data_IF_515319316277
#
_entry.id   IF_515319316277
#
_cell.length_a   1.000
_cell.length_b   1.000
_cell.length_c   1.000
_cell.angle_alpha   90.00
_cell.angle_beta   90.00
_cell.angle_gamma   90.00
#
_symmetry.space_group_name_H-M   'P 1'
#
loop_
_entity.id
_entity.type
_entity.pdbx_description
1 polymer ?
#
# COMPACT_ATOMS: atom_id res chain seq x y z
N UNK A 1 -5.07 -16.14 -8.74
CA UNK A 1 -5.31 -13.94 -7.92
C UNK A 1 -4.20 -13.58 -8.58
N UNK A 2 -4.31 -12.53 -9.66
CA UNK A 2 -2.64 -11.74 -10.14
C UNK A 2 -2.75 -10.24 -8.91
N UNK A 3 -1.62 -9.59 -8.66
CA UNK A 3 -1.27 -9.09 -7.36
C UNK A 3 -0.12 -7.83 -8.31
N UNK A 4 -0.75 -6.61 -8.39
CA UNK A 4 0.42 -6.11 -9.17
C UNK A 4 0.70 -5.18 -7.86
N UNK A 5 2.21 -4.50 -7.40
CA UNK A 5 2.42 -4.29 -5.81
C UNK A 5 3.16 -3.18 -6.67
N UNK A 6 2.89 -2.03 -6.37
CA UNK A 6 3.76 -0.36 -7.12
C UNK A 6 4.72 -0.04 -6.46
N UNK A 7 5.79 -0.12 -7.44
CA UNK A 7 6.73 0.99 -7.13
C UNK A 7 6.89 2.46 -7.44
N UNK A 8 7.33 3.70 -6.45
CA UNK A 8 7.31 4.50 -6.76
C UNK A 8 8.30 5.14 -6.58
N UNK A 9 9.84 6.24 -7.11
CA UNK A 9 10.70 6.24 -6.20
C UNK A 9 10.63 6.78 -4.69
N UNK A 10 11.59 6.53 -3.94
CA UNK A 10 11.02 6.76 -2.34
C UNK A 10 10.35 6.05 -1.73
N UNK A 11 9.69 4.86 -1.88
CA UNK A 11 9.19 3.92 -1.33
C UNK A 11 9.33 3.24 0.03
N UNK A 12 8.79 3.23 0.41
CA UNK A 12 9.06 2.04 1.87
C UNK A 12 9.36 0.87 1.70
N UNK A 13 10.72 -0.05 1.36
CA UNK A 13 10.76 -1.17 1.10
C UNK A 13 9.92 -2.12 1.78
N UNK A 14 9.66 -2.11 2.95
CA UNK A 14 8.81 -3.15 3.88
C UNK A 14 7.85 -3.47 3.70
N UNK A 15 7.18 -2.36 3.53
CA UNK A 15 5.45 -1.65 2.58
C UNK A 15 5.51 -2.61 1.43
N UNK A 16 6.55 -3.12 0.67
CA UNK A 16 6.60 -3.87 -0.55
C UNK A 16 6.96 -5.26 -0.52
N UNK A 17 7.84 -5.25 -0.03
CA UNK A 17 8.58 -7.09 0.72
C UNK A 17 7.83 -7.81 1.13
N UNK A 18 7.24 -7.28 2.46
CA UNK A 18 5.99 -7.85 3.58
C UNK A 18 5.02 -8.79 2.68
N UNK A 19 4.01 -7.81 2.31
CA UNK A 19 2.88 -8.21 1.63
C UNK A 19 3.40 -9.51 0.06
N UNK A 20 4.44 -8.53 -0.61
CA UNK A 20 4.97 -9.93 -1.63
C UNK A 20 5.66 -10.90 -1.50
N UNK A 21 6.53 -11.25 0.09
CA UNK A 21 6.66 -12.42 0.03
C UNK A 21 5.65 -13.45 0.71
N UNK A 22 4.47 -12.59 1.16
CA UNK A 22 3.31 -13.17 1.34
C UNK A 22 2.43 -14.02 0.88
N UNK A 23 2.53 -13.10 -0.20
CA UNK A 23 1.59 -13.22 -0.90
C UNK A 23 1.94 -14.25 -2.25
N UNK A 24 3.06 -13.91 -2.81
CA UNK A 24 4.33 -14.91 -3.12
C UNK A 24 3.82 -17.06 -2.72
N UNK A 25 4.31 -16.64 -1.15
CA UNK A 25 4.30 -18.22 -0.84
C UNK A 25 3.15 -18.88 -0.72
N UNK A 26 1.73 -17.79 -0.66
CA UNK A 26 0.83 -18.14 -1.20
C UNK A 26 0.20 -18.75 -2.43
N UNK A 27 0.82 -18.55 -3.28
CA UNK A 27 0.95 -18.52 -4.81
C UNK A 27 2.01 -19.95 -4.59
N UNK A 28 3.14 -20.72 -4.48
CA UNK A 28 3.36 -21.81 -3.81
C UNK A 28 2.52 -22.37 -3.68
N UNK A 29 2.21 -22.34 -1.87
CA UNK A 29 1.13 -22.99 -1.62
C UNK A 29 0.25 -23.48 -1.93
N UNK A 30 -0.52 -22.56 -2.77
CA UNK A 30 -1.42 -22.89 -3.47
C UNK A 30 -1.61 -23.31 -5.23
N UNK A 31 -0.50 -23.33 -5.59
CA UNK A 31 -0.40 -24.02 -6.81
C UNK A 31 -0.48 -23.24 -7.94
N UNK A 32 -0.35 -22.26 -8.27
CA UNK A 32 -0.09 -20.96 -8.34
C UNK A 32 -1.43 -20.12 -8.75
N UNK A 33 -2.19 -20.54 -7.42
CA UNK A 33 -3.47 -19.70 -7.34
C UNK A 33 -3.02 -18.00 -6.82
N UNK A 34 -2.04 -17.73 -6.35
CA UNK A 34 -1.89 -16.25 -6.47
C UNK A 34 -0.58 -16.11 -7.44
N UNK A 35 -0.34 -15.10 -8.26
CA UNK A 35 1.21 -14.42 -8.82
C UNK A 35 0.81 -12.97 -8.09
N UNK A 36 2.21 -12.76 -8.23
CA UNK A 36 2.60 -11.73 -7.78
C UNK A 36 3.57 -10.89 -9.08
N UNK A 37 3.73 -9.52 -9.16
CA UNK A 37 4.76 -8.83 -9.91
C UNK A 37 4.63 -7.30 -9.07
N UNK A 38 6.06 -7.03 -9.52
CA UNK A 38 6.38 -5.62 -9.41
C UNK A 38 5.91 -4.34 -10.38
N UNK A 39 5.50 -3.25 -10.01
CA UNK A 39 5.03 -2.70 -11.30
C UNK A 39 5.22 -1.26 -11.39
N UNK A 40 5.31 0.02 -12.45
CA UNK A 40 5.53 1.25 -12.02
C UNK A 40 4.53 2.02 -12.79
N UNK A 41 4.32 3.44 -12.74
CA UNK A 41 3.67 4.04 -13.54
C UNK A 41 4.32 3.79 -14.66
N UNK A 42 5.73 4.21 -15.00
CA UNK A 42 6.48 3.94 -16.28
C UNK A 42 6.46 3.44 -16.94
N UNK A 43 6.85 1.56 -16.69
CA UNK A 43 6.87 0.21 -16.93
C UNK A 43 8.20 -0.15 -16.34
N UNK A 44 8.70 -0.52 -17.07
CA UNK A 44 10.06 -1.62 -16.04
C UNK A 44 11.17 -0.49 -15.96
N UNK A 45 11.87 -0.60 -14.96
CA UNK A 45 12.55 -0.05 -15.05
C UNK A 45 12.86 -0.45 -13.02
N UNK A 46 14.41 0.07 -12.67
CA UNK A 46 14.90 -0.05 -11.43
C UNK A 46 14.41 1.44 -10.43
N UNK A 47 13.83 0.98 -9.61
CA UNK A 47 13.03 2.12 -8.70
C UNK A 47 14.28 2.01 -7.48
N UNK A 48 14.37 3.59 -7.21
CA UNK A 48 14.94 3.57 -5.75
C UNK A 48 14.14 3.87 -4.85
N UNK A 49 14.30 2.77 -3.50
CA UNK A 49 13.73 3.12 -2.19
C UNK A 49 14.37 4.57 -1.44
N UNK A 50 13.03 4.62 -0.31
CA UNK A 50 13.44 5.81 0.76
C UNK A 50 14.04 5.08 1.57
N UNK A 51 14.75 3.85 1.92
CA UNK A 51 15.81 3.53 2.50
C UNK A 51 17.14 3.53 2.10
N UNK A 52 18.26 4.19 2.84
CA UNK A 52 19.68 4.13 2.15
C UNK A 52 19.87 3.65 0.37
N UNK A 53 20.39 3.00 -0.10
CA UNK A 53 20.99 2.63 -1.26
C UNK A 53 19.73 1.14 -1.82
N UNK A 54 19.03 0.93 -1.05
CA UNK A 54 17.90 0.13 -1.47
C UNK A 54 17.05 0.55 -2.85
N UNK A 55 17.12 -0.62 -4.07
CA UNK A 55 16.45 -0.29 -5.01
C UNK A 55 15.76 -1.94 -5.74
N UNK A 56 14.70 -1.60 -5.97
CA UNK A 56 13.84 -2.79 -6.21
C UNK A 56 13.48 -2.31 -8.16
N UNK A 57 13.19 -3.58 -9.06
CA UNK A 57 13.07 -3.28 -10.36
C UNK A 57 11.41 -4.12 -10.77
N UNK A 58 11.04 -2.92 -11.26
CA UNK A 58 9.19 -3.30 -12.11
C UNK A 58 10.07 -3.84 -13.13
N UNK A 59 9.04 -5.33 -12.98
CA UNK A 59 9.12 -5.84 -14.68
C UNK A 59 7.90 -5.20 -15.42
N UNK A 60 6.82 -4.25 -15.00
CA UNK A 60 5.72 -3.91 -15.85
C UNK A 60 5.82 -2.68 -16.05
N UNK A 61 4.54 -2.20 -16.46
CA UNK A 61 3.87 -1.25 -16.14
C UNK A 61 2.52 -1.20 -15.15
N UNK A 62 2.01 -1.00 -14.59
CA UNK A 62 0.55 -0.90 -13.97
C UNK A 62 -0.66 -1.09 -14.86
N UNK A 63 -1.31 -2.57 -14.62
CA UNK A 63 -2.36 -2.32 -15.80
C UNK A 63 -3.30 -2.68 -15.00
N UNK A 64 -4.42 -1.21 -15.26
CA UNK A 64 -5.86 -1.29 -14.77
C UNK A 64 -6.65 -1.97 -14.35
N UNK A 65 -6.42 -2.86 -16.41
CA UNK A 65 -7.70 -3.51 -16.65
C UNK A 65 -7.42 -5.42 -16.38
N UNK A 66 -6.34 -5.37 -15.58
CA UNK A 66 -6.01 -6.82 -15.17
C UNK A 66 -6.92 -7.31 -13.56
N UNK A 67 -7.38 -8.06 -13.83
CA UNK A 67 -8.68 -8.23 -12.73
C UNK A 67 -7.38 -8.75 -11.60
N UNK A 68 -7.64 -8.64 -10.45
CA UNK A 68 -6.98 -9.15 -9.04
C UNK A 68 -6.68 -7.97 -8.48
N UNK A 69 -5.37 -7.64 -7.45
CA UNK A 69 -5.22 -6.82 -6.60
C UNK A 69 -4.19 -5.82 -6.83
N UNK A 70 -4.38 -4.85 -6.90
CA UNK A 70 -3.25 -3.31 -6.55
C UNK A 70 -2.76 -3.35 -5.33
N UNK A 71 -1.51 -3.08 -4.79
CA UNK A 71 -0.86 -2.84 -3.56
C UNK A 71 0.13 -1.20 -3.86
N UNK A 72 -0.30 -0.62 -3.68
CA UNK A 72 0.47 0.76 -3.53
C UNK A 72 1.17 0.90 -1.58
N UNK A 73 2.26 1.25 -1.48
CA UNK A 73 3.31 1.07 -0.58
C UNK A 73 3.02 2.63 -0.22
N UNK A 74 3.91 2.75 1.40
CA UNK A 74 3.87 4.17 1.60
C UNK A 74 5.10 4.53 1.26
N UNK A 75 5.84 5.94 1.64
CA UNK A 75 7.33 6.02 1.45
C UNK A 75 7.66 6.25 2.61
N UNK A 76 9.00 5.88 2.16
CA UNK A 76 10.34 5.61 3.77
C UNK A 76 11.07 7.38 3.31
N UNK A 77 11.10 7.90 4.37
CA UNK A 77 12.03 9.19 4.63
C UNK A 77 11.36 10.01 6.11
N UNK A 78 12.20 11.60 5.91
CA UNK A 78 11.86 11.88 7.43
C UNK A 78 10.18 12.62 7.31
N UNK A 79 10.15 12.66 9.04
CA UNK A 79 8.63 12.93 8.95
C UNK A 79 9.24 14.65 9.72
N UNK A 80 8.42 15.19 9.15
CA UNK A 80 9.20 16.70 9.51
C UNK A 80 8.45 17.40 10.51
N UNK A 81 8.94 18.14 10.80
CA UNK A 81 8.39 19.12 12.48
C UNK A 81 6.90 20.10 11.64
N UNK A 82 6.26 20.28 12.88
CA UNK A 82 4.60 21.27 12.20
C UNK A 82 5.56 22.22 11.75
N UNK A 83 5.61 22.54 10.34
CA UNK A 83 5.87 24.15 10.22
C UNK A 83 7.23 24.21 9.44
N UNK A 84 8.06 23.11 9.43
CA UNK A 84 9.26 23.12 8.84
C UNK A 84 9.09 22.81 6.78
N UNK A 85 9.32 23.66 6.66
CA UNK A 85 9.04 23.94 4.93
C UNK A 85 10.85 22.94 4.76
N UNK A 86 10.77 22.31 3.36
CA UNK A 86 11.51 21.73 2.35
C UNK A 86 12.52 23.09 2.23
N UNK A 87 13.59 23.26 2.34
CA UNK A 87 14.41 23.87 1.83
C UNK A 87 14.06 24.07 0.45
N UNK A 88 13.77 25.67 -0.30
CA UNK A 88 14.00 25.75 -1.64
C UNK A 88 15.00 26.18 -2.24
N UNK A 89 16.27 25.38 -1.58
CA UNK A 89 17.45 25.52 -3.02
C UNK A 89 17.06 24.91 -4.01
N UNK A 90 16.52 25.05 -5.03
CA UNK A 90 16.25 24.68 -6.55
C UNK A 90 17.21 23.18 -6.56
N UNK A 91 16.07 22.21 -6.59
CA UNK A 91 16.74 21.10 -6.52
C UNK A 91 16.99 21.14 -8.43
N UNK A 92 18.18 21.08 -8.98
CA UNK A 92 18.21 20.29 -10.54
C UNK A 92 17.12 18.96 -10.39
N UNK A 93 16.53 19.00 -11.77
CA UNK A 93 15.58 18.47 -12.74
C UNK A 93 15.82 16.90 -12.12
N UNK A 94 16.23 16.37 -11.06
CA UNK A 94 16.09 14.69 -11.23
C UNK A 94 17.05 14.21 -10.56
N UNK A 95 17.36 15.10 -9.10
CA UNK A 95 18.06 14.35 -8.34
C UNK A 95 17.56 13.93 -7.30
N UNK A 96 17.41 12.71 -6.75
CA UNK A 96 17.00 11.79 -5.64
C UNK A 96 18.09 12.04 -4.35
N UNK A 97 17.59 12.54 -3.25
CA UNK A 97 17.76 13.04 -1.85
C UNK A 97 17.68 12.16 -0.98
N UNK A 98 18.49 11.24 -0.54
CA UNK A 98 18.15 10.25 0.54
C UNK A 98 18.04 11.23 1.93
N UNK A 99 16.81 10.73 2.74
CA UNK A 99 16.26 11.57 3.77
C UNK A 99 15.08 13.03 3.17
N UNK A 100 14.68 12.92 2.36
CA UNK A 100 13.28 13.78 1.91
C UNK A 100 12.03 13.38 2.73
N UNK A 101 11.48 14.51 3.05
CA UNK A 101 10.26 14.67 3.72
C UNK A 101 9.50 13.66 3.27
N UNK A 102 8.82 12.60 3.84
CA UNK A 102 7.49 11.59 3.27
C UNK A 102 6.68 12.56 2.45
N UNK A 103 6.00 13.47 3.17
CA UNK A 103 4.79 14.05 2.34
C UNK A 103 5.23 14.64 1.27
N UNK A 104 7.03 14.83 0.90
CA UNK A 104 7.18 15.44 -0.49
C UNK A 104 7.24 14.77 -1.67
N UNK A 105 8.02 13.48 -0.61
CA UNK A 105 8.24 11.91 -1.55
C UNK A 105 6.56 11.19 -2.08
N UNK A 106 5.53 11.18 -1.14
CA UNK A 106 4.06 11.28 -1.63
C UNK A 106 3.77 12.26 -2.58
N UNK A 107 3.78 13.14 -2.23
CA UNK A 107 3.58 14.45 -3.27
C UNK A 107 4.00 14.16 -4.36
N UNK A 108 5.05 13.98 -4.70
CA UNK A 108 5.90 13.56 -6.35
C UNK A 108 5.41 12.85 -7.13
N UNK A 109 4.75 11.77 -6.28
CA UNK A 109 4.12 10.64 -6.86
C UNK A 109 2.72 11.08 -7.43
N UNK A 110 2.31 11.85 -6.97
CA UNK A 110 0.93 12.41 -7.85
C UNK A 110 1.24 13.57 -8.78
N UNK A 111 2.24 13.93 -9.03
CA UNK A 111 3.10 14.45 -10.37
C UNK A 111 3.25 13.53 -11.46
N UNK A 112 3.11 12.11 -11.03
CA UNK A 112 3.31 11.16 -11.92
C UNK A 112 1.86 10.83 -12.74
N UNK A 113 2.01 9.93 -13.99
CA UNK A 113 0.91 9.23 -14.30
C UNK A 113 0.12 8.24 -12.84
N UNK A 114 0.67 7.84 -12.58
CA UNK A 114 0.21 6.54 -11.13
C UNK A 114 -1.23 7.40 -10.59
N UNK A 115 -1.38 8.26 -10.37
CA UNK A 115 -3.18 9.10 -9.98
C UNK A 115 -3.99 8.06 -10.83
N UNK A 116 -3.88 8.81 -11.92
CA UNK A 116 -4.70 8.19 -13.35
C UNK A 116 -4.67 7.01 -13.47
N UNK A 117 -3.20 6.08 -13.16
CA UNK A 117 -3.74 4.67 -13.47
C UNK A 117 -4.35 4.15 -12.33
N UNK A 118 -3.83 4.66 -10.63
CA UNK A 118 -4.96 4.15 -9.78
C UNK A 118 -6.35 4.35 -9.64
N UNK A 119 -6.89 5.92 -10.25
CA UNK A 119 -8.36 5.78 -10.62
C UNK A 119 -8.76 5.11 -11.36
N UNK A 120 -8.02 4.31 -12.82
CA UNK A 120 -8.60 3.82 -13.44
C UNK A 120 -8.90 2.11 -12.62
N UNK A 121 -7.92 1.75 -12.19
CA UNK A 121 -7.49 0.55 -11.63
C UNK A 121 -9.17 0.52 -10.33
N UNK A 122 -9.45 1.97 -9.66
CA UNK A 122 -10.66 1.44 -8.75
C UNK A 122 -12.07 1.46 -9.38
N UNK A 123 -11.85 2.22 -10.59
CA UNK A 123 -13.13 2.44 -11.89
C UNK A 123 -13.09 0.91 -11.82
N UNK A 124 -12.47 0.03 -12.08
CA UNK A 124 -12.42 -1.85 -12.48
C UNK A 124 -13.21 -2.70 -11.25
N UNK A 125 -13.90 -2.74 -11.28
CA UNK A 125 -14.69 -3.55 -10.65
C UNK A 125 -14.20 -5.43 -10.19
N UNK A 126 -13.01 -5.75 -10.83
CA UNK A 126 -12.76 -6.99 -10.40
C UNK A 126 -10.89 -6.50 -9.74
N UNK A 127 -11.03 -5.45 -9.41
CA UNK A 127 -9.80 -4.87 -8.79
C UNK A 127 -10.27 -4.45 -7.17
N UNK A 128 -9.55 -5.40 -6.89
CA UNK A 128 -9.57 -4.64 -5.13
C UNK A 128 -8.20 -3.76 -4.77
N UNK A 129 -8.48 -2.71 -4.90
CA UNK A 129 -7.54 -1.89 -4.05
C UNK A 129 -7.05 -1.81 -2.79
N UNK A 130 -5.64 -2.22 -2.77
CA UNK A 130 -5.17 -2.34 -1.69
C UNK A 130 -4.10 -1.26 -0.89
N UNK A 131 -3.60 -0.57 0.16
CA UNK A 131 -2.54 -0.18 0.46
C UNK A 131 -1.61 -0.20 2.12
N UNK A 132 -0.55 0.19 2.09
CA UNK A 132 0.41 -0.06 3.11
C UNK A 132 0.51 0.92 3.68
N UNK A 133 0.64 1.83 4.92
CA UNK A 133 1.48 2.99 5.55
C UNK A 133 0.58 4.01 5.12
N UNK A 134 1.87 4.23 4.21
CA UNK A 134 1.56 6.16 4.03
C UNK A 134 0.62 6.00 1.78
N UNK A 135 0.81 4.78 1.57
CA UNK A 135 0.06 4.36 0.56
C UNK A 135 -1.59 4.98 0.22
N UNK A 136 -2.60 4.57 1.84
CA UNK A 136 -3.41 4.83 1.85
C UNK A 136 -4.05 6.56 1.72
N UNK A 137 -2.38 7.10 2.29
CA UNK A 137 -2.17 8.75 1.54
C UNK A 137 -2.15 9.17 0.65
N UNK A 138 -1.56 8.40 -0.52
CA UNK A 138 -1.25 8.05 -1.62
C UNK A 138 -3.10 8.59 -2.60
N UNK A 139 -3.78 7.46 -2.40
CA UNK A 139 -5.23 7.37 -2.94
C UNK A 139 -5.79 8.47 -2.19
N UNK A 140 -5.60 8.90 -0.77
CA UNK A 140 -6.39 10.07 -0.45
C UNK A 140 -6.06 11.39 -0.94
N UNK A 141 -4.72 11.79 -1.84
CA UNK A 141 -4.47 12.73 -1.53
C UNK A 141 -4.81 13.00 -3.18
N UNK A 142 -4.82 11.77 -3.80
CA UNK A 142 -5.41 12.17 -5.34
C UNK A 142 -6.93 12.15 -5.40
N UNK A 143 -7.63 11.95 -4.13
CA UNK A 143 -9.52 12.05 -4.13
C UNK A 143 -9.68 10.70 -4.38
N UNK A 144 -9.29 9.72 -4.46
CA UNK A 144 -9.61 8.60 -4.52
C UNK A 144 -10.58 7.87 -3.84
N UNK A 145 -10.10 8.27 -2.52
CA UNK A 145 -10.86 7.66 -1.42
C UNK A 145 -12.01 8.56 -0.27
N UNK A 146 -12.05 9.26 -0.69
CA UNK A 146 -12.75 10.40 0.23
C UNK A 146 -13.99 9.63 0.79
N UNK A 147 -14.58 9.76 1.65
CA UNK A 147 -15.78 9.27 2.80
C UNK A 147 -15.35 7.90 2.72
N UNK A 148 -14.33 7.07 2.32
CA UNK A 148 -14.17 5.74 2.69
C UNK A 148 -13.74 5.56 4.29
N UNK A 149 -13.76 4.05 4.62
CA UNK A 149 -12.94 3.65 6.02
C UNK A 149 -11.42 3.22 5.36
N UNK A 150 -10.34 3.62 5.85
CA UNK A 150 -9.30 3.53 5.58
C UNK A 150 -8.31 3.92 6.74
N UNK A 151 -7.04 3.05 6.90
CA UNK A 151 -6.17 3.14 7.99
C UNK A 151 -5.04 3.77 7.27
N UNK A 152 -3.69 3.72 7.85
CA UNK A 152 -2.41 4.62 7.31
C UNK A 152 -1.38 4.54 8.80
N UNK A 153 -0.53 4.72 8.42
CA UNK A 153 1.02 4.51 9.55
C UNK A 153 0.07 5.36 10.82
N UNK A 154 0.71 5.17 12.10
CA UNK A 154 -0.35 5.90 12.67
C UNK A 154 0.17 7.67 13.01
N UNK A 155 1.38 7.67 12.45
CA UNK A 155 1.62 9.28 12.49
C UNK A 155 1.09 10.18 11.44
N UNK A 156 0.73 9.94 10.11
CA UNK A 156 -0.39 9.94 9.49
C UNK A 156 -1.75 9.63 9.22
N UNK A 157 -2.15 9.29 10.15
CA UNK A 157 -3.71 9.25 10.61
C UNK A 157 -4.42 10.67 10.71
N UNK A 158 -4.31 11.46 11.04
CA UNK A 158 -4.50 12.59 11.01
C UNK A 158 -4.69 13.53 9.65
N UNK A 159 -3.82 13.22 9.18
CA UNK A 159 -3.94 13.68 7.79
C UNK A 159 -4.70 12.94 7.10
N UNK A 160 -4.46 11.78 7.15
CA UNK A 160 -5.26 11.21 6.54
C UNK A 160 -7.38 11.22 6.61
N UNK A 161 -7.59 11.68 8.14
CA UNK A 161 -8.94 11.66 8.35
C UNK A 161 -9.32 13.54 7.48
N UNK A 162 -8.21 14.35 7.44
CA UNK A 162 -8.28 15.21 7.21
C UNK A 162 -8.18 16.02 5.33
N UNK A 163 -8.11 14.77 4.55
CA UNK A 163 -8.90 14.32 3.48
C UNK A 163 -10.43 13.98 3.19
N UNK A 164 -11.05 13.86 4.31
CA UNK A 164 -11.89 13.19 4.15
C UNK A 164 -12.47 12.20 4.51
N UNK A 165 -11.30 11.19 4.53
CA UNK A 165 -11.54 9.92 5.02
C UNK A 165 -11.67 9.78 6.47
N UNK A 166 -12.48 8.33 6.52
CA UNK A 166 -12.86 7.52 7.98
C UNK A 166 -11.79 7.19 8.35
N UNK A 167 -10.61 7.69 9.01
CA UNK A 167 -9.40 7.22 9.56
C UNK A 167 -9.77 6.52 10.88
N UNK A 168 -9.23 4.99 10.54
CA UNK A 168 -9.50 3.84 11.78
C UNK A 168 -7.90 3.69 12.14
N UNK A 169 -8.05 3.46 13.65
CA UNK A 169 -6.59 2.81 14.28
C UNK A 169 -6.97 1.25 14.13
N UNK A 170 -6.99 0.83 13.26
CA UNK A 170 -6.90 -0.86 12.98
C UNK A 170 -5.87 -1.39 11.87
N UNK A 171 -5.28 -2.32 12.60
CA UNK A 171 -4.41 -2.71 11.78
C UNK A 171 -4.34 -3.17 10.16
N UNK A 172 -5.64 -4.17 10.44
CA UNK A 172 -6.26 -4.08 8.69
C UNK A 172 -7.80 -3.37 8.70
N UNK A 173 -8.14 -2.46 7.61
CA UNK A 173 -9.81 -1.97 7.57
C UNK A 173 -9.90 -2.80 6.24
N UNK A 174 -11.25 -3.92 6.30
CA UNK A 174 -11.87 -3.90 4.93
C UNK A 174 -12.94 -2.93 4.69
N UNK A 175 -12.57 -2.42 4.13
CA UNK A 175 -14.20 -1.29 3.33
C UNK A 175 -14.87 -1.68 1.91
N UNK A 176 -14.32 -3.38 1.38
CA UNK A 176 -15.16 -3.94 0.23
C UNK A 176 -13.95 -3.79 -0.50
N UNK A 177 -13.97 -2.97 -1.93
CA UNK A 177 -13.24 -3.27 -2.82
C UNK A 177 -11.08 -2.27 -2.61
N UNK A 178 -11.58 -1.81 -1.46
CA UNK A 178 -10.64 -0.96 -0.41
C UNK A 178 -9.89 -1.61 0.82
N UNK A 179 -8.78 -1.92 0.43
CA UNK A 179 -8.48 -3.02 1.68
C UNK A 179 -6.55 -2.04 2.08
N UNK A 180 -6.71 -1.24 3.47
CA UNK A 180 -5.67 -0.98 3.89
C UNK A 180 -4.99 -1.50 5.00
N UNK A 181 -3.62 -1.81 4.86
CA UNK A 181 -2.77 -1.84 6.43
C UNK A 181 -2.18 -0.68 7.02
N UNK A 182 -1.97 -0.38 7.98
CA UNK A 182 -1.83 0.04 9.18
C UNK A 182 0.05 0.69 8.49
N UNK A 183 0.52 0.87 9.62
CA UNK A 183 2.33 1.18 9.59
C UNK A 183 2.74 -0.44 9.23
N UNK A 184 3.92 -0.06 9.00
CA UNK A 184 5.39 -0.94 8.15
C UNK A 184 5.18 -2.23 8.37
N UNK A 185 4.75 -2.92 9.19
CA UNK A 185 4.67 -4.48 9.72
C UNK A 185 3.65 -4.88 8.96
N UNK A 186 2.50 -3.85 9.15
CA UNK A 186 0.83 -4.50 9.08
C UNK A 186 1.15 -5.38 7.42
N UNK A 187 2.03 -4.75 6.24
CA UNK A 187 2.34 -5.78 5.35
C UNK A 187 1.97 -6.90 5.25
N UNK A 188 2.57 -7.55 6.33
CA UNK A 188 2.25 -9.01 6.55
C UNK A 188 0.98 -9.66 7.12
N UNK A 189 0.24 -8.62 7.85
CA UNK A 189 -0.83 -8.93 8.34
C UNK A 189 -1.99 -8.64 7.48
N UNK A 190 -1.52 -7.89 6.38
CA UNK A 190 -2.51 -7.44 5.09
C UNK A 190 -2.58 -8.76 4.42
N UNK A 191 -1.15 -8.88 3.69
CA UNK A 191 -1.01 -10.15 2.60
C UNK A 191 -1.59 -11.60 3.15
N UNK A 192 -1.21 -12.07 5.04
CA UNK A 192 -2.43 -13.16 5.18
C UNK A 192 -4.07 -12.77 5.43
N UNK A 193 -4.32 -12.14 5.56
CA UNK A 193 -5.84 -11.52 5.89
C UNK A 193 -6.07 -11.71 3.79
N UNK A 194 -5.33 -11.16 3.01
CA UNK A 194 -5.62 -11.15 1.65
C UNK A 194 -5.74 -12.83 1.25
N UNK A 195 -4.74 -13.59 1.74
CA UNK A 195 -4.86 -14.49 1.56
C UNK A 195 -5.98 -15.89 1.77
N UNK A 196 -6.52 -15.20 3.27
CA UNK A 196 -7.69 -15.81 3.49
C UNK A 196 -8.86 -15.48 3.05
N UNK A 197 -9.12 -14.06 2.59
CA UNK A 197 -9.83 -13.46 1.69
C UNK A 197 -10.33 -14.09 0.72
N UNK A 198 -9.32 -14.25 -0.01
CA UNK A 198 -9.44 -14.68 -1.36
C UNK A 198 -8.99 -16.12 -2.17
N UNK A 199 -8.51 -16.64 -1.41
CA UNK A 199 -7.86 -18.18 -1.53
C UNK A 199 -8.39 -18.86 -0.59
N UNK A 200 -8.20 -18.21 0.80
CA UNK A 200 -8.66 -19.66 1.94
C UNK A 200 -7.70 -19.65 2.83
N UNK A 201 -8.35 -20.04 4.40
CA UNK A 201 -7.95 -19.74 5.32
C UNK A 201 -6.92 -20.86 5.00
N UNK A 202 -6.83 -22.53 4.43
CA UNK A 202 -6.00 -23.37 4.80
C UNK A 202 -4.38 -22.59 4.17
N UNK A 203 -4.75 -21.91 3.22
CA UNK A 203 -3.60 -21.47 2.49
C UNK A 203 -2.60 -20.37 3.02
N UNK A 204 -3.76 -19.57 3.59
CA UNK A 204 -3.49 -18.59 4.98
C UNK A 204 -2.78 -19.07 6.03
N UNK A 205 -3.04 -20.22 5.97
CA UNK A 205 -2.20 -21.08 8.12
C UNK A 205 -1.24 -21.40 7.57
N UNK A 206 -1.16 -22.06 5.86
CA UNK A 206 0.16 -22.78 5.84
C UNK A 206 1.29 -21.91 5.80
N UNK A 207 0.77 -20.26 5.26
CA UNK A 207 1.94 -19.36 5.13
C UNK A 207 2.22 -18.59 6.10
N UNK A 208 1.14 -18.52 7.62
CA UNK A 208 1.49 -17.91 9.07
C UNK A 208 2.80 -19.10 9.33
N UNK A 209 2.34 -20.37 9.38
CA UNK A 209 3.43 -21.14 9.73
C UNK A 209 4.69 -21.32 9.08
N UNK A 210 4.90 -21.32 8.05
CA UNK A 210 6.10 -21.36 7.12
C UNK A 210 6.83 -19.83 7.76
N UNK A 211 6.39 -18.83 7.84
CA UNK A 211 6.61 -17.27 8.14
C UNK A 211 7.06 -17.28 9.45
N UNK A 212 6.45 -18.40 10.53
CA UNK A 212 6.27 -18.45 12.18
C UNK A 212 5.35 -16.55 12.48
N UNK A 213 4.68 -16.12 11.76
CA UNK A 213 3.80 -15.08 12.07
C UNK A 213 2.72 -15.62 12.00
N UNK A 214 1.91 -14.73 13.24
CA UNK A 214 0.58 -14.64 13.47
C UNK A 214 -0.03 -13.61 12.93
N UNK A 215 -1.38 -13.40 12.63
CA UNK A 215 -1.76 -12.03 12.52
C UNK A 215 -2.44 -11.32 13.58
N UNK A 216 -1.88 -10.46 13.89
CA UNK A 216 -2.56 -9.19 15.09
C UNK A 216 -3.68 -8.78 14.74
N UNK A 217 -4.47 -9.05 15.73
CA UNK A 217 -5.67 -8.34 15.41
C UNK A 217 -6.77 -7.97 15.09
N UNK A 218 -7.86 -7.67 15.12
CA UNK A 218 -9.59 -7.83 14.53
C UNK A 218 -9.21 -7.36 13.36
N UNK A 219 -9.38 -7.93 12.03
CA UNK A 219 -9.94 -6.98 11.04
C UNK A 219 -10.52 -6.30 11.25
N UNK A 220 -10.50 -4.72 10.96
CA UNK A 220 -12.05 -3.70 10.73
C UNK A 220 -13.01 -3.99 9.18
N UNK A 221 -14.44 -4.31 9.55
CA UNK A 221 -14.91 -4.54 8.42
C UNK A 221 -16.00 -3.36 8.58
N UNK A 222 -16.33 -2.38 7.46
CA UNK A 222 -18.08 -2.07 7.70
C UNK A 222 -19.10 -3.08 7.42
N UNK A 223 -18.89 -4.01 7.22
CA UNK A 223 -20.00 -4.96 7.59
C UNK A 223 -20.22 -5.42 8.96
N UNK A 224 -21.81 -4.79 9.54
CA UNK A 224 -22.72 -5.48 10.53
C UNK A 224 -22.99 -4.78 10.86
N UNK A 225 -23.81 -5.05 12.27
CA UNK A 225 -24.11 -3.70 13.14
C UNK A 225 -22.63 -3.19 13.78
N UNK A 226 -23.04 -1.99 14.03
CA UNK A 226 -22.12 -0.68 14.50
C UNK A 226 -21.96 -0.96 16.04
N UNK A 227 -20.96 -1.06 17.05
CA UNK A 227 -21.13 -1.10 18.38
C UNK A 227 -21.95 -0.11 19.12
N UNK A 228 -22.73 -0.17 20.03
CA UNK A 228 -23.59 0.68 21.20
C UNK A 228 -22.81 1.63 21.71
N UNK A 229 -21.88 0.79 22.34
CA UNK A 229 -21.23 1.45 23.47
C UNK A 229 -20.09 0.51 23.61
N UNK A 230 -18.82 0.91 23.88
CA UNK A 230 -17.64 -0.35 24.37
C UNK A 230 -16.89 0.57 25.62
#
# INVERSE_FOLDING_TARGET
>A
MHVQIVLFDGFDPLDVIAPYEVLYAGGTAGDGAVTVELVSAEGPREVVSGTGALALRATASLDPDRPGLVLVPGASGRVGDPGEMPDQEACEEGEWRQDEFISVLLGRTLTTELPALLKAAMDNPQITMTAVCGGSLVLAMAGLIEGRHATTHHMGLDMLEATGVHALRARVVDDGDLITGSGVTSGLDLGLYLLEREIGPQIAHAVEELFAHERRGTTWCAQGPAPVAL
#
